data_IF_886888012183
#
_entry.id   IF_886888012183
#
_cell.length_a   1.000
_cell.length_b   1.000
_cell.length_c   1.000
_cell.angle_alpha   90.00
_cell.angle_beta   90.00
_cell.angle_gamma   90.00
#
_symmetry.space_group_name_H-M   'P 1'
#
loop_
_entity.id
_entity.type
_entity.pdbx_description
1 polymer ?
#
# COMPACT_ATOMS: atom_id res chain seq x y z
N UNK A 1 -29.29 65.05 5.88
CA UNK A 1 -28.02 64.34 6.23
C UNK A 1 -28.05 62.92 6.02
N UNK A 2 -28.26 62.18 5.61
CA UNK A 2 -27.22 61.52 4.18
C UNK A 2 -25.84 61.44 4.82
N UNK A 3 -25.08 60.07 4.67
CA UNK A 3 -24.06 59.46 4.79
C UNK A 3 -23.77 58.52 6.28
N UNK A 4 -22.92 57.93 6.60
CA UNK A 4 -22.49 57.39 5.67
C UNK A 4 -22.43 55.39 5.71
N UNK A 5 -23.23 54.60 4.97
CA UNK A 5 -22.42 53.26 4.82
C UNK A 5 -21.18 53.32 3.94
N UNK A 6 -20.20 52.11 4.56
CA UNK A 6 -19.04 51.53 3.77
C UNK A 6 -17.84 51.28 4.45
N UNK A 7 -17.88 49.67 5.00
CA UNK A 7 -16.41 49.13 5.12
C UNK A 7 -17.38 47.90 5.18
N UNK A 8 -17.52 46.61 4.40
CA UNK A 8 -17.24 45.24 4.08
C UNK A 8 -17.56 44.81 2.98
N UNK A 9 -16.66 44.93 2.22
CA UNK A 9 -16.29 43.80 1.12
C UNK A 9 -15.03 44.40 0.70
N UNK A 10 -14.14 43.57 1.48
CA UNK A 10 -12.46 43.74 1.02
C UNK A 10 -11.50 42.20 1.37
N UNK A 11 -12.20 40.72 1.26
CA UNK A 11 -11.27 40.16 1.92
C UNK A 11 -12.00 38.44 1.29
N UNK A 12 -12.62 38.77 0.02
CA UNK A 12 -12.92 37.35 -0.69
C UNK A 12 -12.35 37.14 -2.22
N UNK A 13 -11.44 38.26 -2.70
CA UNK A 13 -11.26 38.52 -4.06
C UNK A 13 -9.81 37.89 -4.30
N UNK A 14 -8.85 38.08 -3.23
CA UNK A 14 -7.60 37.45 -3.57
C UNK A 14 -7.18 36.08 -3.64
N UNK A 15 -7.48 35.26 -3.16
CA UNK A 15 -7.82 33.50 -3.53
C UNK A 15 -8.11 33.35 -4.82
N UNK A 16 -9.44 33.38 -5.15
CA UNK A 16 -10.20 33.35 -6.57
C UNK A 16 -9.15 33.79 -7.62
N UNK A 17 -8.91 34.55 -7.66
CA UNK A 17 -7.89 35.48 -8.56
C UNK A 17 -6.67 35.03 -8.71
N UNK A 18 -5.49 34.47 -7.75
CA UNK A 18 -4.62 33.55 -8.07
C UNK A 18 -4.74 32.13 -9.16
N UNK A 19 -6.14 31.57 -8.24
CA UNK A 19 -6.91 30.46 -9.26
C UNK A 19 -7.54 30.40 -10.63
N UNK A 20 -7.60 31.84 -10.81
CA UNK A 20 -8.16 31.52 -12.17
C UNK A 20 -7.29 32.36 -13.03
N UNK A 21 -6.02 32.83 -12.49
CA UNK A 21 -4.72 32.73 -13.49
C UNK A 21 -3.82 31.45 -14.28
N UNK A 22 -4.82 30.56 -13.32
CA UNK A 22 -3.98 29.21 -13.59
C UNK A 22 -4.77 28.75 -14.57
N UNK A 23 -4.98 28.88 -16.00
CA UNK A 23 -5.36 28.29 -16.79
C UNK A 23 -4.35 27.51 -17.56
N UNK A 24 -3.23 28.05 -16.78
CA UNK A 24 -1.99 26.50 -17.35
C UNK A 24 -2.16 25.47 -17.49
N UNK A 25 -2.72 24.54 -18.71
CA UNK A 25 -2.85 22.97 -18.74
C UNK A 25 -1.62 22.53 -18.40
N UNK A 26 -1.91 21.62 -17.47
CA UNK A 26 -0.43 20.68 -17.29
C UNK A 26 0.40 20.72 -18.89
N UNK A 27 1.96 20.90 -18.56
CA UNK A 27 2.46 20.22 -20.02
C UNK A 27 1.99 18.67 -20.05
N UNK A 28 1.25 18.57 -20.58
CA UNK A 28 1.11 17.35 -21.33
C UNK A 28 1.83 16.18 -20.80
N UNK A 29 3.22 16.17 -20.80
CA UNK A 29 4.34 15.25 -21.38
C UNK A 29 5.15 15.15 -20.06
N UNK A 30 4.65 15.69 -18.81
CA UNK A 30 5.88 15.49 -18.33
C UNK A 30 6.18 14.32 -17.11
N UNK A 31 5.08 13.54 -16.96
CA UNK A 31 4.99 12.43 -15.98
C UNK A 31 4.82 11.30 -17.25
N UNK A 32 5.41 10.69 -17.39
CA UNK A 32 5.96 9.46 -18.21
C UNK A 32 6.33 8.10 -17.23
N UNK A 33 5.93 6.46 -17.55
CA UNK A 33 6.48 5.65 -16.36
C UNK A 33 7.97 5.74 -17.16
N UNK A 34 8.28 5.79 -18.25
CA UNK A 34 9.51 5.82 -18.87
C UNK A 34 10.75 7.08 -18.41
N UNK A 35 10.16 8.20 -17.76
CA UNK A 35 11.14 9.52 -17.40
C UNK A 35 10.77 9.21 -15.81
N UNK A 36 9.95 8.70 -15.04
CA UNK A 36 9.79 8.58 -13.85
C UNK A 36 11.46 8.09 -12.74
N UNK A 37 11.21 9.32 -11.59
CA UNK A 37 12.79 9.32 -11.23
C UNK A 37 12.74 8.00 -10.02
N UNK A 38 11.87 7.37 -9.70
CA UNK A 38 11.51 6.00 -9.31
C UNK A 38 12.00 4.70 -9.98
N UNK A 39 12.46 4.67 -11.56
CA UNK A 39 13.47 4.06 -12.71
C UNK A 39 14.68 3.97 -12.41
N UNK A 40 15.30 5.04 -11.91
CA UNK A 40 16.60 5.59 -11.32
C UNK A 40 16.71 5.30 -9.95
N UNK A 41 16.19 5.10 -8.97
CA UNK A 41 16.06 4.14 -7.65
C UNK A 41 17.20 3.08 -8.35
N UNK A 42 18.15 2.61 -7.23
CA UNK A 42 19.08 1.74 -7.12
C UNK A 42 19.30 1.16 -6.09
N UNK A 43 18.85 -0.05 -5.77
CA UNK A 43 19.22 -0.87 -4.66
C UNK A 43 20.02 -0.95 -4.01
N UNK A 44 21.86 -0.67 -4.28
CA UNK A 44 22.70 -1.00 -4.38
C UNK A 44 22.96 0.88 -3.64
N UNK A 45 22.05 1.68 -3.55
CA UNK A 45 22.26 3.39 -3.25
C UNK A 45 21.29 3.21 -1.92
N UNK A 46 20.31 2.41 -1.48
CA UNK A 46 19.61 2.49 -0.55
C UNK A 46 19.72 1.75 0.59
N UNK A 47 19.97 2.39 2.10
CA UNK A 47 20.23 1.28 2.87
C UNK A 47 18.82 1.01 3.96
N UNK A 48 18.33 0.28 3.84
CA UNK A 48 16.95 -0.46 4.24
C UNK A 48 17.00 -0.17 5.67
N UNK A 49 18.50 0.29 6.75
CA UNK A 49 18.50 0.48 8.23
C UNK A 49 17.57 2.44 7.86
N UNK A 50 17.85 3.24 7.08
CA UNK A 50 17.43 4.30 7.02
C UNK A 50 15.73 4.18 6.06
N UNK A 51 15.17 4.59 7.23
CA UNK A 51 13.37 4.71 6.79
C UNK A 51 12.94 5.43 5.58
N UNK A 52 13.87 6.81 4.97
CA UNK A 52 13.55 7.45 3.96
C UNK A 52 14.03 5.97 2.88
N UNK A 53 15.37 5.61 2.52
CA UNK A 53 15.49 4.92 1.87
C UNK A 53 14.16 3.31 1.88
N UNK A 54 14.04 3.06 3.26
CA UNK A 54 13.02 2.12 3.39
C UNK A 54 11.65 2.20 2.26
N UNK A 55 11.01 3.72 2.62
CA UNK A 55 10.05 3.73 1.92
C UNK A 55 10.55 4.28 -0.16
N UNK A 56 11.74 4.34 -0.40
CA UNK A 56 12.19 3.91 -1.78
C UNK A 56 12.23 2.35 -2.37
N UNK A 57 12.71 1.62 -1.07
CA UNK A 57 12.44 0.46 -1.25
C UNK A 57 11.21 -0.15 -1.95
N UNK A 58 10.10 0.21 -0.97
CA UNK A 58 8.64 0.02 -1.13
C UNK A 58 8.45 0.20 -2.63
N UNK A 59 9.00 1.23 -3.54
CA UNK A 59 8.76 1.64 -4.49
C UNK A 59 9.09 1.00 -5.32
N UNK A 60 10.16 0.17 -5.21
CA UNK A 60 10.84 -0.55 -6.01
C UNK A 60 10.09 -2.34 -6.42
N UNK A 61 9.94 -2.57 -4.80
CA UNK A 61 9.50 -3.85 -5.52
C UNK A 61 8.01 -3.88 -5.05
N UNK A 62 7.53 -2.93 -5.39
CA UNK A 62 5.44 -2.57 -5.30
C UNK A 62 4.94 -1.86 -6.96
N UNK A 63 6.16 -0.75 -7.08
CA UNK A 63 5.19 0.27 -8.30
C UNK A 63 5.26 -0.20 -9.46
N UNK A 64 4.27 -0.13 -10.30
CA UNK A 64 4.24 -0.84 -11.75
C UNK A 64 5.11 0.10 -12.75
N UNK A 65 5.54 0.84 -12.14
CA UNK A 65 6.79 1.71 -13.16
C UNK A 65 7.71 1.10 -13.22
N UNK A 66 8.46 0.19 -12.03
CA UNK A 66 9.13 -0.72 -12.04
C UNK A 66 8.25 -2.04 -13.13
N UNK A 67 9.42 -2.70 -14.06
CA UNK A 67 8.79 -4.04 -14.58
C UNK A 67 8.63 -4.82 -13.51
N UNK A 68 7.83 -5.69 -13.59
CA UNK A 68 7.94 -7.30 -12.87
C UNK A 68 9.02 -7.75 -12.55
N UNK A 69 9.42 -8.11 -13.78
CA UNK A 69 10.83 -8.96 -13.85
C UNK A 69 11.81 -8.24 -13.29
N UNK A 70 12.06 -6.86 -13.37
CA UNK A 70 12.93 -6.22 -12.03
C UNK A 70 12.57 -6.28 -10.43
N UNK A 71 11.22 -6.28 -10.50
CA UNK A 71 10.86 -6.26 -9.25
C UNK A 71 11.18 -7.69 -8.20
N UNK A 72 10.92 -8.47 -9.23
CA UNK A 72 11.25 -9.73 -8.69
C UNK A 72 12.76 -9.98 -8.47
N UNK A 73 13.38 -9.55 -9.60
CA UNK A 73 15.25 -9.80 -9.31
C UNK A 73 15.61 -9.06 -8.08
N UNK A 74 14.69 -7.82 -7.61
CA UNK A 74 15.11 -7.39 -6.55
C UNK A 74 14.49 -7.79 -5.58
N UNK A 75 13.46 -8.52 -5.24
CA UNK A 75 13.40 -9.26 -4.13
C UNK A 75 13.93 -10.46 -3.89
N UNK A 76 14.48 -11.45 -5.03
CA UNK A 76 15.38 -12.22 -5.24
C UNK A 76 16.70 -11.79 -4.30
N UNK A 77 17.37 -10.27 -4.84
CA UNK A 77 18.73 -10.04 -4.49
C UNK A 77 18.33 -9.70 -2.50
N UNK A 78 17.07 -9.01 -2.25
CA UNK A 78 17.13 -8.83 -0.94
C UNK A 78 17.39 -10.34 0.13
N UNK A 79 16.38 -11.31 -0.35
CA UNK A 79 15.83 -12.47 0.21
C UNK A 79 17.11 -13.32 0.31
N UNK A 80 18.14 -13.02 -0.68
CA UNK A 80 19.27 -13.51 -0.91
C UNK A 80 20.83 -12.95 -0.07
N UNK A 81 20.40 -11.48 -0.04
CA UNK A 81 21.90 -10.68 0.49
C UNK A 81 22.34 -10.47 -0.24
N UNK A 82 21.98 -10.43 -1.72
CA UNK A 82 22.75 -9.80 -2.70
C UNK A 82 22.50 -8.09 -3.00
N UNK A 83 23.03 -7.10 -2.00
CA UNK A 83 22.48 -5.88 -2.53
C UNK A 83 23.87 -5.28 -1.41
N UNK A 84 24.26 -4.18 -1.77
CA UNK A 84 25.88 -3.25 -0.87
C UNK A 84 25.35 -3.22 0.23
N UNK A 85 24.24 -3.16 0.71
CA UNK A 85 23.89 -2.72 2.18
C UNK A 85 23.43 -4.11 3.25
N UNK A 86 24.07 -5.14 2.53
CA UNK A 86 23.31 -6.65 3.10
C UNK A 86 24.48 -6.99 3.92
N UNK A 87 24.12 -7.03 5.51
CA UNK A 87 24.91 -7.08 6.76
C UNK A 87 25.12 -8.86 6.81
N UNK A 88 26.75 -8.75 7.22
CA UNK A 88 26.88 -10.17 7.33
C UNK A 88 27.66 -9.47 8.95
N UNK A 89 27.60 -10.72 9.80
CA UNK A 89 27.84 -10.47 11.94
C UNK A 89 26.22 -10.63 12.58
N UNK A 90 27.52 -9.73 13.60
CA UNK A 90 26.03 -9.62 14.91
C UNK A 90 25.19 -8.15 14.40
N UNK A 91 23.60 -8.61 14.62
CA UNK A 91 22.84 -7.31 14.49
C UNK A 91 22.65 -6.19 15.52
N UNK A 92 22.48 -5.24 15.16
CA UNK A 92 21.77 -4.27 16.39
C UNK A 92 20.32 -3.83 16.13
N UNK A 93 20.08 -3.35 17.26
CA UNK A 93 18.36 -3.12 17.36
C UNK A 93 17.95 -2.45 16.25
N UNK A 94 18.65 -1.41 15.61
CA UNK A 94 18.24 -0.63 14.28
C UNK A 94 18.40 -1.23 13.28
N UNK A 95 18.63 -2.25 12.72
CA UNK A 95 18.19 -3.34 11.65
C UNK A 95 16.94 -4.14 11.85
N UNK A 96 16.13 -4.24 12.58
CA UNK A 96 14.58 -4.32 12.31
C UNK A 96 14.09 -4.31 10.86
N UNK A 97 14.67 -3.05 10.34
CA UNK A 97 14.42 -2.58 9.23
C UNK A 97 14.10 -3.29 8.11
N UNK A 98 15.63 -4.11 8.08
CA UNK A 98 16.42 -5.36 7.32
C UNK A 98 15.38 -6.29 7.32
N UNK A 99 14.62 -6.85 8.36
CA UNK A 99 13.14 -7.73 8.21
C UNK A 99 12.26 -7.51 7.78
N UNK A 100 11.72 -5.96 7.90
CA UNK A 100 10.57 -5.88 7.21
C UNK A 100 10.72 -5.61 5.28
N UNK A 101 11.76 -5.17 4.78
CA UNK A 101 12.29 -4.90 3.62
C UNK A 101 12.46 -6.48 3.21
N UNK A 102 13.17 -7.86 3.64
CA UNK A 102 13.26 -9.09 3.23
C UNK A 102 11.78 -9.86 3.20
N UNK A 103 10.90 -9.43 4.54
CA UNK A 103 9.17 -9.56 4.34
C UNK A 103 8.41 -9.10 3.47
N UNK A 104 8.60 -7.59 2.59
CA UNK A 104 7.91 -7.23 1.41
C UNK A 104 8.75 -7.44 0.36
N UNK A 105 9.65 -8.19 0.08
CA UNK A 105 10.41 -9.15 -0.56
C UNK A 105 9.83 -10.04 -1.33
N UNK A 106 9.20 -10.96 -0.15
CA UNK A 106 8.45 -12.21 -0.16
C UNK A 106 7.18 -11.84 -0.20
N UNK A 107 6.50 -10.98 -0.05
CA UNK A 107 5.35 -10.30 -0.54
C UNK A 107 5.38 -10.16 -2.31
N UNK A 108 6.14 -9.27 -2.27
CA UNK A 108 6.63 -9.09 -3.79
C UNK A 108 6.50 -10.28 -4.99
N UNK A 109 6.81 -11.35 -4.75
CA UNK A 109 7.29 -12.88 -5.12
C UNK A 109 5.82 -13.74 -5.09
N UNK A 110 5.10 -13.56 -3.80
CA UNK A 110 3.68 -13.69 -3.38
C UNK A 110 2.43 -13.00 -4.52
N UNK A 111 3.00 -12.15 -4.71
CA UNK A 111 1.60 -10.81 -4.92
C UNK A 111 2.04 -10.99 -6.91
N UNK A 112 3.38 -11.68 -7.30
CA UNK A 112 3.92 -11.91 -8.17
C UNK A 112 2.92 -12.74 -9.23
N UNK A 113 2.83 -13.83 -8.30
CA UNK A 113 2.40 -15.82 -8.24
C UNK A 113 3.57 -15.85 -8.49
N UNK A 114 4.81 -16.09 -8.32
CA UNK A 114 5.99 -16.18 -8.99
C UNK A 114 6.69 -17.45 -8.24
N UNK A 115 5.57 -18.61 -9.19
CA UNK A 115 5.49 -20.32 -8.42
C UNK A 115 7.55 -20.95 -8.45
N UNK A 116 8.25 -20.08 -8.87
CA UNK A 116 9.53 -20.35 -9.09
C UNK A 116 10.74 -19.80 -8.04
N UNK A 117 9.77 -19.08 -7.05
CA UNK A 117 10.05 -18.96 -5.86
C UNK A 117 10.39 -19.99 -4.40
N UNK A 118 9.19 -20.73 -4.50
CA UNK A 118 8.84 -21.81 -3.55
C UNK A 118 10.09 -22.50 -3.19
N UNK A 119 11.00 -22.76 -3.46
CA UNK A 119 11.79 -23.91 -3.07
C UNK A 119 12.88 -23.14 -2.28
N UNK A 120 13.32 -21.66 -3.09
CA UNK A 120 14.24 -20.45 -2.17
C UNK A 120 13.24 -19.91 -0.79
N UNK A 121 12.44 -19.96 -0.88
CA UNK A 121 11.91 -19.71 0.14
C UNK A 121 11.20 -20.28 1.31
N UNK A 122 11.05 -21.92 1.04
CA UNK A 122 11.37 -23.13 2.01
C UNK A 122 12.91 -23.06 2.41
N UNK A 123 13.30 -23.42 1.52
CA UNK A 123 15.16 -23.46 2.29
C UNK A 123 14.93 -22.05 3.38
N UNK A 124 15.36 -20.81 2.69
CA UNK A 124 15.06 -19.75 3.72
C UNK A 124 14.27 -19.55 4.80
N UNK A 125 13.31 -19.93 4.85
CA UNK A 125 12.20 -20.50 6.00
C UNK A 125 12.82 -21.06 7.09
N UNK A 126 13.31 -22.59 6.78
CA UNK A 126 14.08 -23.10 7.50
C UNK A 126 15.37 -22.41 8.24
N UNK A 127 16.30 -22.23 7.34
CA UNK A 127 17.13 -20.91 7.96
C UNK A 127 16.84 -19.73 8.87
N UNK A 128 15.84 -19.01 8.40
CA UNK A 128 15.06 -18.14 9.66
C UNK A 128 14.84 -18.71 10.74
N UNK A 129 13.68 -19.90 10.53
CA UNK A 129 13.30 -20.23 11.64
C UNK A 129 14.73 -21.01 12.81
N UNK A 130 15.69 -21.44 12.43
CA UNK A 130 16.71 -21.69 12.83
C UNK A 130 17.49 -20.47 13.75
N UNK A 131 17.66 -19.45 12.76
CA UNK A 131 18.05 -17.89 12.87
C UNK A 131 17.24 -17.34 14.37
N UNK A 132 15.65 -17.18 14.19
CA UNK A 132 14.90 -16.85 15.22
C UNK A 132 14.83 -17.17 17.17
N UNK A 133 15.50 -18.49 16.83
CA UNK A 133 15.37 -19.52 18.23
C UNK A 133 16.49 -18.90 18.93
N UNK A 134 17.59 -18.39 18.05
CA UNK A 134 19.11 -17.81 18.70
C UNK A 134 19.01 -16.68 19.66
N UNK A 135 19.56 -16.16 20.51
CA UNK A 135 19.77 -15.15 21.29
C UNK A 135 19.73 -13.63 20.32
N UNK A 136 19.32 -12.42 19.95
CA UNK A 136 19.47 -11.21 19.33
C UNK A 136 20.83 -10.89 19.41
N UNK A 137 21.60 -11.19 20.32
CA UNK A 137 22.95 -10.57 19.59
C UNK A 137 24.00 -11.95 19.18
N UNK A 138 23.57 -13.03 19.10
CA UNK A 138 23.65 -14.50 18.06
C UNK A 138 23.33 -14.47 16.39
N UNK A 139 22.24 -13.44 16.47
CA UNK A 139 22.03 -13.69 14.94
C UNK A 139 22.66 -13.12 13.90
N UNK A 140 23.08 -13.55 13.36
CA UNK A 140 24.09 -13.34 11.79
C UNK A 140 23.61 -12.83 10.59
N UNK A 141 22.29 -12.98 10.66
CA UNK A 141 21.52 -12.33 9.53
C UNK A 141 19.92 -11.88 9.96
N UNK A 142 19.54 -10.76 9.24
CA UNK A 142 18.45 -10.60 9.48
C UNK A 142 17.37 -11.74 9.14
N UNK A 143 16.09 -11.47 9.87
CA UNK A 143 14.96 -12.43 10.55
C UNK A 143 13.79 -11.67 9.50
N UNK A 144 12.75 -12.13 8.76
CA UNK A 144 11.52 -11.74 8.05
C UNK A 144 10.64 -11.69 9.20
N UNK A 145 9.58 -11.77 9.50
CA UNK A 145 8.58 -11.99 10.17
C UNK A 145 7.95 -13.07 8.81
N UNK A 146 7.89 -14.01 9.99
CA UNK A 146 7.92 -15.45 9.52
C UNK A 146 6.55 -15.77 9.41
N UNK A 147 5.79 -15.18 9.78
CA UNK A 147 3.94 -15.47 9.45
C UNK A 147 3.52 -14.51 8.19
N UNK A 148 4.45 -13.69 7.84
CA UNK A 148 4.23 -13.18 6.63
C UNK A 148 4.76 -14.27 5.27
N UNK A 149 5.89 -14.87 5.71
CA UNK A 149 6.87 -15.61 4.73
C UNK A 149 5.93 -17.12 4.68
N UNK A 150 5.01 -17.74 5.92
CA UNK A 150 4.63 -18.70 5.50
C UNK A 150 3.15 -18.77 4.61
N UNK A 151 2.72 -17.52 5.00
CA UNK A 151 1.17 -17.08 4.38
C UNK A 151 1.22 -16.80 2.29
N UNK A 152 2.85 -16.13 2.26
CA UNK A 152 3.44 -16.00 1.17
C UNK A 152 3.29 -17.83 0.10
N UNK A 153 3.87 -18.23 1.16
CA UNK A 153 4.81 -19.46 0.68
C UNK A 153 3.33 -20.31 0.58
N UNK A 154 2.22 -20.42 1.58
CA UNK A 154 0.99 -20.93 1.30
C UNK A 154 0.26 -20.74 0.06
N UNK A 155 0.33 -19.23 -0.03
CA UNK A 155 -0.49 -18.88 -1.34
C UNK A 155 0.24 -19.05 -2.62
N UNK A 156 1.33 -19.50 -2.53
CA UNK A 156 2.45 -19.48 -4.25
C UNK A 156 2.18 -21.06 -4.14
N UNK A 157 2.46 -21.90 -3.22
CA UNK A 157 1.90 -23.12 -3.66
C UNK A 157 0.71 -23.52 -3.96
N UNK A 158 -0.19 -22.48 -3.56
CA UNK A 158 -1.88 -23.01 -3.98
C UNK A 158 -2.06 -22.46 -4.92
N UNK A 159 -1.43 -21.76 -5.56
CA UNK A 159 -1.21 -20.98 -6.74
C UNK A 159 -0.40 -21.78 -8.52
N UNK A 160 0.49 -22.87 -7.83
CA UNK A 160 0.93 -23.97 -8.51
C UNK A 160 0.11 -24.79 -8.60
N UNK A 161 -0.77 -25.43 -7.40
CA UNK A 161 -1.38 -26.49 -7.20
C UNK A 161 -2.60 -26.41 -8.40
N UNK A 162 -3.07 -24.98 -8.54
CA UNK A 162 -4.32 -23.91 -9.27
C UNK A 162 -3.92 -22.80 -9.86
N UNK A 163 -3.05 -22.90 -11.15
CA UNK A 163 -2.60 -21.60 -11.75
C UNK A 163 -3.30 -20.80 -12.17
N UNK A 164 -4.63 -21.46 -12.90
CA UNK A 164 -5.73 -20.51 -13.49
C UNK A 164 -6.71 -20.08 -12.78
N UNK A 165 -7.51 -18.90 -12.19
CA UNK A 165 -9.15 -18.82 -11.61
C UNK A 165 -9.56 -18.43 -12.93
N UNK A 166 -10.55 -19.28 -13.28
CA UNK A 166 -11.93 -19.13 -14.09
C UNK A 166 -13.46 -18.80 -13.25
N UNK A 167 -13.32 -19.04 -12.15
CA UNK A 167 -14.81 -19.13 -11.27
C UNK A 167 -14.30 -18.63 -9.79
N UNK A 168 -15.49 -18.53 -9.28
CA UNK A 168 -15.60 -18.49 -7.89
C UNK A 168 -15.15 -19.15 -6.72
N UNK A 169 -15.41 -20.91 -7.79
CA UNK A 169 -14.99 -22.46 -7.12
C UNK A 169 -13.40 -22.12 -7.21
N UNK A 170 -12.66 -21.90 -8.06
CA UNK A 170 -11.12 -21.91 -8.26
C UNK A 170 -10.69 -21.12 -6.73
N UNK A 171 -11.19 -19.80 -6.54
CA UNK A 171 -10.92 -19.06 -5.53
C UNK A 171 -11.01 -19.68 -4.42
N UNK A 172 -12.09 -20.11 -4.23
CA UNK A 172 -12.57 -21.02 -2.60
C UNK A 172 -11.26 -22.05 -2.79
N UNK A 173 -11.32 -23.15 -3.49
CA UNK A 173 -9.99 -24.29 -3.90
C UNK A 173 -9.04 -24.09 -3.50
N UNK A 174 -8.12 -22.61 -3.85
CA UNK A 174 -7.09 -21.84 -3.89
C UNK A 174 -7.24 -21.73 -2.16
N UNK A 175 -8.21 -21.35 -1.39
CA UNK A 175 -8.12 -21.06 -0.21
C UNK A 175 -7.94 -22.59 0.57
N UNK A 176 -8.51 -23.54 0.28
CA UNK A 176 -8.34 -24.81 0.81
C UNK A 176 -7.76 -25.28 0.90
N UNK A 177 -6.41 -24.92 -0.70
CA UNK A 177 -5.31 -25.32 -0.45
C UNK A 177 -4.21 -24.83 0.24
N UNK A 178 -4.25 -23.50 0.82
CA UNK A 178 -3.52 -22.18 1.37
C UNK A 178 -3.72 -22.87 2.80
N UNK A 179 -4.58 -23.08 3.09
CA UNK A 179 -5.21 -23.64 4.61
C UNK A 179 -4.43 -25.46 4.94
N UNK A 180 -4.52 -25.83 3.76
CA UNK A 180 -3.75 -27.42 4.08
C UNK A 180 -2.26 -26.71 4.23
N UNK A 181 -1.42 -26.07 3.34
CA UNK A 181 -0.36 -25.91 3.26
C UNK A 181 0.17 -25.12 4.95
N UNK A 182 -0.59 -24.83 5.45
CA UNK A 182 -0.31 -24.06 6.74
C UNK A 182 -0.57 -25.34 7.65
N UNK A 183 -0.84 -26.49 7.35
CA UNK A 183 -1.63 -27.52 8.07
C UNK A 183 -2.79 -27.50 8.61
N UNK A 184 -3.52 -26.39 8.55
CA UNK A 184 -4.87 -26.05 8.92
C UNK A 184 -6.12 -27.86 8.20
N UNK A 185 -6.28 -28.50 9.30
CA UNK A 185 -7.19 -29.92 8.93
C UNK A 185 -9.09 -29.65 8.86
N UNK A 186 -9.13 -28.30 9.26
CA UNK A 186 -10.31 -28.19 9.63
C UNK A 186 -11.05 -27.74 7.62
N UNK A 187 -12.24 -27.30 8.30
CA UNK A 187 -13.26 -26.44 7.60
C UNK A 187 -12.78 -25.18 7.10
N UNK A 188 -13.00 -24.20 6.40
CA UNK A 188 -13.28 -23.26 6.08
C UNK A 188 -14.00 -22.05 7.34
N UNK A 189 -15.50 -22.69 7.93
CA UNK A 189 -16.00 -22.35 8.71
C UNK A 189 -14.95 -22.32 9.93
N UNK A 190 -14.60 -23.60 10.50
CA UNK A 190 -13.43 -23.61 11.77
C UNK A 190 -12.03 -23.01 11.29
N UNK A 191 -11.89 -22.40 10.10
CA UNK A 191 -10.78 -21.41 9.92
C UNK A 191 -11.54 -20.23 10.43
N UNK A 192 -12.40 -19.81 10.19
CA UNK A 192 -12.89 -18.74 10.44
C UNK A 192 -12.99 -18.38 11.93
N UNK A 193 -13.49 -19.85 12.89
CA UNK A 193 -13.35 -19.46 14.14
C UNK A 193 -12.53 -19.35 14.94
N UNK A 194 -11.03 -19.59 13.90
CA UNK A 194 -9.97 -19.87 14.55
C UNK A 194 -9.29 -18.14 14.57
N UNK A 195 -9.24 -17.69 13.44
CA UNK A 195 -9.34 -16.62 12.73
C UNK A 195 -10.10 -15.07 13.98
N UNK A 196 -11.34 -15.41 14.27
CA UNK A 196 -11.59 -14.57 15.26
C UNK A 196 -10.67 -14.51 17.09
N UNK A 197 -10.45 -15.70 17.20
CA UNK A 197 -10.02 -15.83 18.51
C UNK A 197 -8.31 -15.04 18.25
N UNK A 198 -7.66 -15.75 17.10
CA UNK A 198 -6.91 -15.16 17.02
C UNK A 198 -6.47 -13.58 17.03
N UNK A 199 -7.68 -12.76 16.30
CA UNK A 199 -8.24 -11.13 16.44
C UNK A 199 -8.19 -10.96 17.90
N UNK A 200 -9.64 -11.83 18.49
CA UNK A 200 -9.59 -11.33 20.03
C UNK A 200 -8.59 -11.62 20.70
N UNK A 201 -7.51 -12.12 20.82
CA UNK A 201 -6.32 -12.97 22.19
C UNK A 201 -5.47 -11.96 21.45
N UNK A 202 -5.16 -10.76 20.44
CA UNK A 202 -4.66 -9.94 19.82
C UNK A 202 -5.25 -8.65 20.56
N UNK A 203 -6.07 -8.36 20.78
CA UNK A 203 -7.38 -6.70 21.02
C UNK A 203 -6.25 -6.58 22.50
N UNK A 204 -5.85 -7.09 23.16
CA UNK A 204 -5.56 -7.24 25.02
C UNK A 204 -3.96 -7.54 24.73
N UNK A 205 -3.56 -7.24 23.26
CA UNK A 205 -1.82 -6.88 23.24
C UNK A 205 -1.77 -5.53 22.64
N UNK A 206 -0.74 -4.88 22.94
CA UNK A 206 -0.61 -3.78 22.80
C UNK A 206 0.41 -3.80 21.80
N UNK A 207 0.67 -3.12 20.85
CA UNK A 207 0.68 -3.75 19.65
C UNK A 207 1.17 -5.01 18.86
N UNK A 208 0.45 -5.98 19.01
CA UNK A 208 0.14 -7.14 18.10
C UNK A 208 -0.06 -6.79 16.75
N UNK A 209 0.80 -7.39 15.93
CA UNK A 209 0.67 -7.67 14.51
C UNK A 209 -0.43 -8.96 14.58
N UNK A 210 -0.56 -8.55 13.31
CA UNK A 210 -1.70 -9.94 12.79
C UNK A 210 -0.99 -11.53 12.48
N UNK A 211 -1.98 -12.17 12.87
CA UNK A 211 -1.32 -13.59 12.94
C UNK A 211 -1.29 -14.59 11.52
N UNK A 212 -1.16 -16.00 11.33
CA UNK A 212 -0.88 -16.72 10.19
C UNK A 212 -2.57 -16.35 9.90
N UNK A 213 -3.58 -16.56 10.32
CA UNK A 213 -4.90 -16.97 9.83
C UNK A 213 -5.52 -15.43 9.22
N UNK A 214 -4.90 -14.37 10.05
CA UNK A 214 -5.18 -13.36 9.14
C UNK A 214 -4.43 -12.67 8.17
N UNK A 215 -3.02 -13.21 7.90
CA UNK A 215 -2.22 -12.86 7.13
C UNK A 215 -2.88 -13.55 5.97
N UNK A 216 -3.42 -15.04 6.45
CA UNK A 216 -3.67 -15.49 4.76
C UNK A 216 -5.20 -15.31 4.63
N UNK A 217 -5.98 -14.86 5.28
CA UNK A 217 -7.19 -13.74 5.13
C UNK A 217 -6.84 -12.77 3.82
N UNK A 218 -5.45 -12.04 4.28
CA UNK A 218 -5.21 -10.73 3.41
C UNK A 218 -4.30 -10.85 1.96
N UNK A 219 -3.51 -12.21 2.09
CA UNK A 219 -3.59 -12.85 1.13
C UNK A 219 -4.47 -13.73 -0.10
N UNK A 220 -5.68 -14.64 0.75
CA UNK A 220 -6.35 -14.29 -0.09
C UNK A 220 -7.57 -13.35 -0.74
N UNK A 221 -7.88 -12.23 0.15
CA UNK A 221 -8.15 -11.40 -0.34
C UNK A 221 -7.46 -10.47 -1.44
N UNK A 222 -6.10 -10.51 -1.32
CA UNK A 222 -5.18 -9.97 -2.65
C UNK A 222 -5.68 -10.99 -3.76
N UNK A 223 -6.05 -11.46 -3.89
CA UNK A 223 -6.37 -13.27 -4.60
C UNK A 223 -7.45 -12.78 -5.31
N UNK A 224 -8.93 -12.70 -4.38
CA UNK A 224 -9.81 -11.99 -4.68
C UNK A 224 -10.05 -10.69 -5.63
N UNK A 225 -9.12 -9.78 -5.21
CA UNK A 225 -9.32 -8.03 -5.77
C UNK A 225 -8.32 -8.71 -7.17
N UNK A 226 -7.43 -9.00 -7.41
CA UNK A 226 -6.91 -9.97 -8.54
C UNK A 226 -7.77 -10.69 -9.81
N UNK A 227 -8.46 -11.44 -9.14
CA UNK A 227 -9.47 -12.40 -9.52
C UNK A 227 -10.76 -11.39 -10.53
N UNK A 228 -11.61 -10.51 -9.54
CA UNK A 228 -12.34 -9.33 -9.48
C UNK A 228 -11.98 -8.37 -11.02
N UNK A 229 -10.53 -8.56 -10.74
CA UNK A 229 -10.38 -7.54 -12.24
C UNK A 229 -10.00 -8.47 -13.72
N UNK A 230 -10.01 -9.72 -13.75
CA UNK A 230 -10.06 -10.80 -15.28
C UNK A 230 -11.71 -11.23 -14.89
N UNK A 231 -12.73 -10.22 -14.22
CA UNK A 231 -13.62 -10.50 -14.88
C UNK A 231 -14.55 -11.84 -13.51
N UNK A 232 -13.72 -12.29 -13.02
CA UNK A 232 -14.16 -13.08 -12.09
C UNK A 232 -15.41 -12.91 -10.78
N UNK A 233 -16.22 -13.51 -10.79
CA UNK A 233 -16.99 -13.11 -9.62
C UNK A 233 -16.91 -13.16 -8.38
N UNK A 234 -15.97 -12.53 -7.28
CA UNK A 234 -15.65 -12.45 -5.96
C UNK A 234 -16.27 -12.45 -5.45
N UNK A 235 -17.85 -11.72 -5.47
CA UNK A 235 -18.92 -12.16 -4.60
C UNK A 235 -19.23 -12.97 -3.92
N UNK A 236 -19.33 -14.32 -5.07
CA UNK A 236 -19.76 -15.31 -4.67
C UNK A 236 -18.46 -16.36 -3.84
N UNK A 237 -17.01 -15.99 -4.21
CA UNK A 237 -15.98 -16.39 -3.09
C UNK A 237 -16.12 -16.09 -1.83
N UNK A 238 -16.14 -14.75 -2.43
CA UNK A 238 -15.95 -14.11 -0.45
C UNK A 238 -17.54 -14.73 0.38
N UNK A 239 -18.14 -14.72 -0.30
CA UNK A 239 -19.66 -14.62 0.42
C UNK A 239 -19.57 -15.74 2.12
N UNK A 240 -19.22 -16.98 2.29
CA UNK A 240 -19.11 -17.83 3.46
C UNK A 240 -18.11 -16.98 4.26
N UNK A 241 -17.15 -15.98 3.79
CA UNK A 241 -16.10 -16.10 4.89
C UNK A 241 -17.19 -13.98 5.47
N UNK A 242 -17.21 -13.11 4.59
CA UNK A 242 -18.17 -11.67 4.73
C UNK A 242 -19.75 -12.08 5.66
N UNK A 243 -20.36 -12.99 5.13
CA UNK A 243 -21.51 -13.39 5.90
C UNK A 243 -20.66 -13.99 7.47
N UNK A 244 -20.03 -14.46 7.42
CA UNK A 244 -19.12 -15.00 9.33
C UNK A 244 -18.87 -13.68 9.81
N UNK A 245 -17.91 -13.51 9.25
CA UNK A 245 -17.22 -11.89 9.90
C UNK A 245 -18.41 -11.11 10.47
N UNK A 246 -19.16 -10.48 9.63
CA UNK A 246 -20.44 -9.64 9.64
C UNK A 246 -21.07 -10.71 10.90
N UNK A 247 -21.54 -11.71 11.02
CA UNK A 247 -22.19 -12.31 12.67
C UNK A 247 -21.35 -12.51 13.46
N UNK A 248 -19.81 -12.73 13.55
CA UNK A 248 -19.15 -12.70 14.53
C UNK A 248 -18.43 -11.30 15.28
N UNK A 249 -18.99 -10.51 14.29
CA UNK A 249 -18.84 -8.94 14.82
C UNK A 249 -17.02 -8.44 14.63
N UNK A 250 -16.56 -9.94 13.87
CA UNK A 250 -15.05 -9.88 13.56
C UNK A 250 -14.81 -8.79 12.54
N UNK A 251 -14.00 -7.64 12.62
CA UNK A 251 -13.54 -6.40 11.54
C UNK A 251 -11.96 -6.86 11.05
N UNK A 252 -12.02 -7.59 9.72
CA UNK A 252 -11.03 -7.50 9.03
C UNK A 252 -11.12 -6.09 8.19
N UNK A 253 -10.58 -4.91 8.10
CA UNK A 253 -11.29 -3.82 7.14
C UNK A 253 -10.17 -4.11 5.64
N UNK A 254 -9.24 -4.45 6.06
CA UNK A 254 -8.41 -4.72 4.96
C UNK A 254 -8.71 -5.89 4.07
N UNK A 255 -9.55 -6.72 4.54
CA UNK A 255 -10.25 -7.55 3.32
C UNK A 255 -10.97 -6.94 2.87
N UNK A 256 -11.91 -6.31 3.13
CA UNK A 256 -13.33 -5.35 2.59
C UNK A 256 -12.93 -4.32 1.87
N UNK A 257 -11.48 -3.80 2.07
CA UNK A 257 -10.90 -3.09 0.93
C UNK A 257 -10.29 -3.76 -0.39
N UNK A 258 -10.05 -5.04 -0.29
CA UNK A 258 -9.47 -5.75 -1.43
C UNK A 258 -10.79 -6.06 -2.13
N UNK A 259 -11.67 -6.35 -1.46
CA UNK A 259 -12.82 -6.93 -1.90
C UNK A 259 -14.00 -5.58 -2.95
N UNK A 260 -13.59 -4.16 -2.55
CA UNK A 260 -14.01 -3.40 -3.08
C UNK A 260 -13.25 -2.53 -4.29
N UNK A 261 -12.00 -2.78 -4.14
CA UNK A 261 -11.13 -2.60 -5.01
C UNK A 261 -11.02 -3.70 -6.04
N UNK A 262 -11.61 -4.96 -5.81
CA UNK A 262 -11.84 -6.16 -6.90
C UNK A 262 -12.85 -5.78 -7.72
N UNK A 263 -13.87 -5.13 -7.46
CA UNK A 263 -15.46 -5.18 -7.86
C UNK A 263 -14.80 -4.31 -9.41
N UNK A 264 -14.06 -2.75 -9.10
CA UNK A 264 -13.72 -1.93 -9.96
C UNK A 264 -12.72 -2.34 -10.67
N UNK A 265 -13.11 -2.42 -12.14
CA UNK A 265 -12.60 -2.45 -13.57
C UNK A 265 -11.24 -1.43 -13.18
N UNK A 266 -10.14 -2.52 -13.50
CA UNK A 266 -8.33 -2.28 -12.89
C UNK A 266 -8.80 -0.99 -13.56
N UNK A 267 -8.56 -0.45 -15.10
CA UNK A 267 -8.45 0.83 -16.38
C UNK A 267 -9.09 1.59 -15.16
N UNK A 268 -10.75 1.65 -14.16
CA UNK A 268 -11.00 3.14 -13.61
C UNK A 268 -10.64 3.24 -12.49
N UNK A 269 -9.77 2.35 -11.85
CA UNK A 269 -9.56 2.28 -10.18
C UNK A 269 -8.71 3.54 -9.81
N UNK A 270 -8.19 3.42 -10.37
CA UNK A 270 -7.17 5.18 -9.76
C UNK A 270 -8.38 5.87 -10.08
N UNK A 271 -8.99 6.75 -11.07
CA UNK A 271 -9.85 7.62 -11.25
C UNK A 271 -10.79 7.36 -10.11
N UNK A 272 -11.59 6.15 -9.79
CA UNK A 272 -12.53 6.08 -8.49
C UNK A 272 -11.80 5.95 -7.51
N UNK A 273 -10.48 5.41 -7.06
CA UNK A 273 -9.93 5.97 -5.80
C UNK A 273 -10.31 7.49 -5.40
N UNK A 274 -9.42 8.25 -6.25
CA UNK A 274 -9.42 9.29 -6.53
C UNK A 274 -10.29 10.31 -6.13
N UNK A 275 -11.52 10.17 -6.88
CA UNK A 275 -12.92 10.66 -6.49
C UNK A 275 -13.14 10.16 -5.30
N UNK A 276 -13.30 9.24 -4.85
CA UNK A 276 -13.58 8.21 -3.52
C UNK A 276 -12.76 9.39 -2.07
N UNK A 277 -12.37 9.21 -2.32
CA UNK A 277 -10.92 10.37 -1.48
C UNK A 277 -11.70 11.41 -1.06
N UNK A 278 -12.45 12.11 -1.76
CA UNK A 278 -13.74 13.46 -1.23
C UNK A 278 -14.05 13.26 -0.36
N UNK A 279 -14.35 11.80 0.12
CA UNK A 279 -15.22 10.91 1.14
C UNK A 279 -15.32 10.77 2.28
N UNK A 280 -13.55 10.92 2.53
CA UNK A 280 -12.72 10.39 3.44
C UNK A 280 -12.63 10.73 4.97
N UNK A 281 -13.37 10.24 5.54
CA UNK A 281 -13.15 11.61 7.02
C UNK A 281 -11.82 11.20 7.67
N UNK A 282 -11.60 10.37 7.47
CA UNK A 282 -10.25 10.02 8.46
C UNK A 282 -8.90 9.26 7.27
N UNK A 283 -7.47 9.46 8.14
CA UNK A 283 -6.87 8.52 7.58
C UNK A 283 -6.69 6.87 8.54
N UNK A 284 -7.71 6.22 8.18
CA UNK A 284 -7.14 4.88 9.05
C UNK A 284 -7.35 3.87 7.55
N UNK A 285 -6.74 2.18 8.22
CA UNK A 285 -6.53 1.26 6.88
C UNK A 285 -7.26 1.50 5.83
N UNK A 286 -9.00 1.81 5.39
CA UNK A 286 -9.48 2.61 4.35
C UNK A 286 -8.60 2.87 3.44
N UNK A 287 -8.34 4.48 3.92
CA UNK A 287 -7.95 5.64 3.37
C UNK A 287 -6.22 5.28 2.92
N UNK A 288 -5.04 4.81 3.65
CA UNK A 288 -3.87 4.25 3.35
C UNK A 288 -3.92 3.43 2.47
N UNK A 289 -4.67 2.17 2.85
CA UNK A 289 -4.64 1.23 1.73
C UNK A 289 -4.99 1.75 0.22
N UNK A 290 -6.07 2.44 0.34
CA UNK A 290 -6.95 2.98 -1.01
C UNK A 290 -5.22 4.01 -1.87
N UNK A 291 -4.42 4.26 -1.02
CA UNK A 291 -3.49 5.18 -1.11
C UNK A 291 -2.58 4.60 -1.78
N UNK A 292 -2.23 3.54 -1.06
CA UNK A 292 -1.15 2.81 -1.16
C UNK A 292 -1.04 2.01 -2.38
N UNK A 293 -2.69 1.92 -3.16
CA UNK A 293 -2.69 1.51 -4.47
C UNK A 293 -2.42 2.10 -5.39
N UNK A 294 -2.96 3.58 -4.97
CA UNK A 294 -2.19 4.42 -6.13
C UNK A 294 -0.91 5.02 -6.11
N UNK A 295 0.04 4.55 -5.40
CA UNK A 295 1.09 4.45 -5.39
C UNK A 295 1.78 3.11 -6.59
N UNK A 296 1.04 2.25 -5.84
CA UNK A 296 1.96 1.07 -6.79
C UNK A 296 1.11 1.26 -8.13
N UNK A 297 0.18 1.85 -8.26
CA UNK A 297 0.21 1.84 -9.69
C UNK A 297 0.95 2.94 -10.63
N UNK A 298 1.51 3.63 -9.60
CA UNK A 298 3.20 4.53 -10.53
C UNK A 298 2.54 5.79 -10.97
N UNK A 299 3.32 6.75 -11.79
CA UNK A 299 3.02 7.77 -12.17
C UNK A 299 1.84 8.17 -13.17
N UNK A 300 1.35 6.99 -13.56
CA UNK A 300 -0.34 7.48 -14.64
C UNK A 300 -0.88 7.91 -13.31
N UNK A 301 -0.90 7.87 -12.30
CA UNK A 301 -2.36 8.61 -11.34
C UNK A 301 -1.98 9.87 -10.91
N UNK A 302 -0.56 10.60 -11.56
CA UNK A 302 -0.25 11.77 -11.48
C UNK A 302 -1.33 12.79 -11.66
N UNK A 303 -1.87 12.73 -13.43
CA UNK A 303 -2.45 14.02 -13.56
C UNK A 303 -4.02 13.91 -13.07
N UNK A 304 -4.44 12.81 -12.55
CA UNK A 304 -5.76 12.24 -11.94
C UNK A 304 -5.75 13.46 -10.44
N UNK A 305 -4.65 12.94 -9.96
CA UNK A 305 -4.77 13.24 -8.73
C UNK A 305 -4.35 14.78 -8.90
N UNK A 306 -3.85 15.29 -9.55
CA UNK A 306 -3.26 16.82 -9.93
C UNK A 306 -4.57 17.08 -9.94
N UNK A 307 -5.59 16.72 -11.22
CA UNK A 307 -6.62 17.41 -11.67
C UNK A 307 -8.10 17.25 -10.42
N UNK A 308 -8.53 16.45 -10.12
CA UNK A 308 -8.84 16.34 -8.55
C UNK A 308 -8.25 17.48 -7.84
N UNK A 309 -7.10 17.62 -7.31
CA UNK A 309 -6.70 18.59 -6.61
C UNK A 309 -7.22 20.19 -6.66
N UNK A 310 -7.07 20.26 -7.81
CA UNK A 310 -7.28 21.87 -8.59
C UNK A 310 -9.23 21.96 -8.44
N UNK A 311 -9.79 20.55 -8.84
CA UNK A 311 -10.59 20.53 -8.84
C UNK A 311 -11.66 21.26 -7.16
N UNK A 312 -10.95 20.20 -5.98
CA UNK A 312 -11.43 20.95 -4.87
C UNK A 312 -11.09 21.94 -4.44
N UNK A 313 -9.93 22.17 -4.84
CA UNK A 313 -9.74 23.51 -4.55
C UNK A 313 -10.92 25.16 -4.97
N UNK A 314 -11.52 24.62 -6.39
CA UNK A 314 -12.88 25.31 -6.63
C UNK A 314 -13.87 24.91 -6.12
N UNK A 315 -14.19 23.65 -5.44
CA UNK A 315 -15.45 23.00 -4.92
C UNK A 315 -14.89 22.52 -3.01
N UNK A 316 -14.54 23.56 -2.61
CA UNK A 316 -13.70 23.04 -0.90
C UNK A 316 -15.52 22.81 -0.16
N UNK A 317 -16.50 23.42 0.06
CA UNK A 317 -18.20 22.73 0.37
C UNK A 317 -18.67 21.62 -0.05
N UNK A 318 -17.65 20.82 -1.38
CA UNK A 318 -18.03 19.40 -1.78
C UNK A 318 -17.38 18.62 -1.07
N UNK A 319 -16.33 18.86 -0.29
CA UNK A 319 -15.20 17.73 0.28
C UNK A 319 -15.78 17.94 1.82
N UNK A 320 -16.18 16.22 2.22
CA UNK A 320 -16.52 15.84 3.35
C UNK A 320 -15.45 15.14 4.00
N UNK A 321 -15.87 15.41 5.61
CA UNK A 321 -14.58 15.18 6.47
C UNK A 321 -13.77 16.67 6.66
N UNK A 322 -12.85 15.99 7.57
CA UNK A 322 -11.63 16.84 7.79
C UNK A 322 -10.83 16.99 6.51
N UNK A 323 -10.89 17.00 5.42
CA UNK A 323 -10.06 17.20 4.21
C UNK A 323 -9.07 16.16 4.52
N UNK A 324 -8.50 15.31 4.80
CA UNK A 324 -7.75 13.98 4.64
C UNK A 324 -7.46 13.11 3.68
N UNK A 325 -8.69 13.45 3.00
CA UNK A 325 -8.47 12.55 1.49
C UNK A 325 -7.54 13.52 0.98
N UNK A 326 -7.28 15.24 0.73
CA UNK A 326 -6.65 15.98 0.07
C UNK A 326 -5.17 15.56 0.71
N UNK A 327 -5.14 15.19 1.96
CA UNK A 327 -3.77 15.21 2.46
C UNK A 327 -3.31 13.57 1.52
N UNK A 328 -3.67 12.29 1.94
CA UNK A 328 -3.63 11.35 1.33
C UNK A 328 -2.96 11.78 -0.44
N UNK A 329 -4.03 12.25 -1.04
CA UNK A 329 -3.90 12.73 -2.53
C UNK A 329 -2.32 13.63 -2.80
N UNK A 330 -2.10 14.71 -2.05
CA UNK A 330 -0.71 15.48 -2.00
C UNK A 330 0.59 14.44 -1.48
N UNK A 331 0.44 13.44 -0.67
CA UNK A 331 1.51 12.51 0.11
C UNK A 331 1.74 11.64 -1.17
N UNK A 332 0.50 11.53 -1.92
CA UNK A 332 0.66 10.31 -3.25
C UNK A 332 1.16 11.01 -4.33
N UNK A 333 1.06 12.42 -4.27
CA UNK A 333 1.65 13.30 -5.35
C UNK A 333 3.70 13.65 -5.20
N UNK A 334 3.45 13.97 -4.12
CA UNK A 334 5.00 13.76 -3.48
C UNK A 334 5.75 12.25 -3.89
N UNK A 335 4.82 11.30 -3.49
CA UNK A 335 5.89 10.02 -3.51
C UNK A 335 6.05 9.77 -4.71
N UNK A 336 5.16 10.40 -6.04
CA UNK A 336 5.01 9.37 -7.19
C UNK A 336 5.52 10.89 -8.02
N UNK A 337 5.61 12.21 -8.04
CA UNK A 337 5.58 13.26 -9.31
C UNK A 337 7.15 13.90 -8.36
N UNK A 338 8.08 13.20 -7.13
CA UNK A 338 8.81 14.03 -6.83
C UNK A 338 9.25 16.14 -6.67
N UNK A 339 10.33 15.61 -7.24
CA UNK A 339 10.66 17.42 -7.79
C UNK A 339 9.33 18.39 -8.60
N UNK A 340 9.15 17.09 -9.68
CA UNK A 340 8.02 17.64 -11.30
C UNK A 340 6.69 17.95 -9.98
N UNK A 341 6.43 17.51 -9.05
CA UNK A 341 5.25 17.99 -8.21
C UNK A 341 5.12 19.25 -7.50
N UNK A 342 6.29 19.44 -7.16
CA UNK A 342 6.14 21.46 -6.50
C UNK A 342 5.82 22.05 -6.89
N UNK A 343 6.01 22.47 -8.41
CA UNK A 343 5.01 23.54 -8.57
C UNK A 343 3.53 23.16 -8.64
N UNK A 344 3.08 22.05 -8.28
CA UNK A 344 1.49 21.26 -8.52
C UNK A 344 1.23 21.28 -6.68
N UNK A 345 2.13 21.16 -5.42
CA UNK A 345 1.98 21.57 -4.28
C UNK A 345 1.83 22.39 -3.52
N UNK A 346 2.67 23.54 -4.24
CA UNK A 346 3.19 24.87 -4.00
C UNK A 346 1.47 25.73 -3.91
N UNK A 347 0.44 26.07 -4.66
CA UNK A 347 -0.61 26.43 -4.47
C UNK A 347 -1.40 26.30 -2.87
N UNK A 348 -1.15 24.80 -2.50
CA UNK A 348 -1.98 24.37 -1.27
C UNK A 348 -1.11 24.43 0.07
N UNK A 349 -0.02 25.46 -0.18
CA UNK A 349 0.80 25.59 1.23
C UNK A 349 0.29 26.88 1.65
N UNK A 350 -0.51 27.68 1.03
CA UNK A 350 -1.12 28.64 1.63
C UNK A 350 -2.47 28.63 1.48
N UNK A 351 -3.48 27.24 1.53
CA UNK A 351 -4.74 26.87 2.01
C UNK A 351 -5.58 27.40 3.29
N UNK A 352 -6.83 27.80 3.06
CA UNK A 352 -7.01 28.08 4.43
C UNK A 352 -7.60 26.94 5.18
N UNK A 353 -7.02 25.50 4.91
CA UNK A 353 -7.40 24.44 5.77
C UNK A 353 -6.67 24.04 6.30
N UNK A 354 -6.20 24.69 7.65
CA UNK A 354 -4.61 24.27 8.38
C UNK A 354 -4.29 22.85 7.65
N UNK A 355 -4.92 21.69 8.44
CA UNK A 355 -4.13 20.89 7.76
C UNK A 355 -3.90 20.59 6.03
N UNK A 356 -4.86 20.76 5.70
CA UNK A 356 -4.28 20.80 4.08
C UNK A 356 -2.96 21.96 3.66
N UNK A 357 -2.66 22.99 4.36
CA UNK A 357 -2.21 23.73 4.31
C UNK A 357 -0.40 23.03 5.09
N UNK A 358 -0.50 22.79 6.60
CA UNK A 358 0.15 21.95 7.09
C UNK A 358 1.24 20.84 6.35
N UNK A 359 0.09 20.04 5.87
CA UNK A 359 0.44 19.14 4.77
C UNK A 359 1.28 19.27 3.64
N UNK A 360 0.54 20.13 2.81
CA UNK A 360 1.13 20.93 1.55
C UNK A 360 2.55 21.41 1.84
N UNK A 361 2.92 22.22 2.71
CA UNK A 361 4.15 22.75 3.83
C UNK A 361 4.78 21.40 3.76
N UNK A 362 4.84 20.52 4.33
CA UNK A 362 4.90 19.06 4.69
C UNK A 362 6.12 18.58 3.72
N UNK A 363 5.02 18.51 2.87
CA UNK A 363 5.10 17.74 1.35
C UNK A 363 6.47 18.41 0.64
N UNK A 364 6.05 20.05 0.74
CA UNK A 364 7.09 20.02 -0.07
C UNK A 364 8.62 20.05 0.45
N UNK A 365 8.85 20.14 1.83
CA UNK A 365 9.67 19.62 3.00
C UNK A 365 10.50 18.65 2.32
N UNK A 366 9.53 17.95 2.16
CA UNK A 366 9.82 16.10 1.95
C UNK A 366 10.41 15.96 0.17
N UNK A 367 10.00 16.49 -0.16
CA UNK A 367 11.02 16.83 -2.02
C UNK A 367 12.06 16.99 -1.82
N UNK A 368 12.16 18.55 -1.27
CA UNK A 368 13.23 19.18 -1.17
C UNK A 368 14.18 18.52 -0.18
N UNK A 369 13.88 17.45 0.16
CA UNK A 369 15.11 16.72 1.23
C UNK A 369 14.90 15.00 0.43
N UNK A 370 14.39 15.67 -1.05
CA UNK A 370 14.92 13.99 -1.65
C UNK A 370 14.12 12.84 -0.51
N UNK A 371 13.20 13.13 0.78
CA UNK A 371 12.27 12.02 0.79
C UNK A 371 10.68 11.26 -0.03
N UNK A 372 10.36 10.45 0.23
CA UNK A 372 8.77 10.36 -0.14
C UNK A 372 7.87 9.78 1.18
N UNK A 373 6.75 9.77 0.79
CA UNK A 373 6.07 9.17 2.40
C UNK A 373 5.83 7.89 1.99
N UNK A 374 5.55 7.10 2.98
CA UNK A 374 4.98 5.77 3.15
C UNK A 374 3.61 5.74 3.61
N UNK A 375 2.98 5.09 3.26
CA UNK A 375 1.26 4.84 2.99
C UNK A 375 1.68 3.47 3.99
N UNK A 376 0.62 3.37 5.19
CA UNK A 376 0.44 1.92 5.34
C UNK A 376 -0.80 1.00 5.02
N UNK A 377 -0.95 0.12 5.95
CA UNK A 377 -0.31 -0.94 6.29
C UNK A 377 0.33 -2.21 5.06
N UNK A 378 1.26 -2.61 5.21
CA UNK A 378 1.79 -4.19 5.00
C UNK A 378 0.94 -4.88 3.61
N UNK A 379 0.73 -4.18 2.65
CA UNK A 379 0.30 -5.40 1.85
C UNK A 379 1.13 -6.79 1.61
#
# INVERSE_FOLDING_TARGET
MRTIVIWLVATVASVNLLWTQQETPLPKSGFSPETSWIRNLDIDKLDPANIDDYSKILLLLRCEDIPQAKRIQYAYRYIRGEYAFAKEGALSHKEEMHGLVITDAVQTLAHSNHVESISLLEEKLQQWESMRQRPPEQRTSPVPWLNYVRAALARLKAVRDIPEIKTASDLRRRLERMLQYINFNGSIAQWLEALTREIEARQSIDHGGPGLYELLLWEYGHQLMQSGWRGVDIEAAAKEIRDYLKRSGCQVPLFEVYLELGKIPREKLAQWIVDDAMNWQGIGTFAESKSQMLVDLGVSVVPLVWEKLVWAARHRDQIKGTGMGLVALLEVLVTLGGEQALPLIEPFTRDENEWVRYYACRAKEYIQQGKVFRFAPYF
#
